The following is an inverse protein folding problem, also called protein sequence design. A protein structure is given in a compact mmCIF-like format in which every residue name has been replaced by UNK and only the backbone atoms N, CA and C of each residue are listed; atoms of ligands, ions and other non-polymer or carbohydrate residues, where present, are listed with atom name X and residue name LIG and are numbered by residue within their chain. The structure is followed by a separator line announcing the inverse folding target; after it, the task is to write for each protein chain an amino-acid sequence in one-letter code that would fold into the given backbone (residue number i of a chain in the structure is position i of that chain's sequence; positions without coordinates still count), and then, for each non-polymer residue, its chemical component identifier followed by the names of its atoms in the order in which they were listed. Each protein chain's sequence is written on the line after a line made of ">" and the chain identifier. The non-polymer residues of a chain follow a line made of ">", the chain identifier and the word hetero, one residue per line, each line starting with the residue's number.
data_IF_011824880561
#
_entry.id   IF_011824880561
#
_cell.length_a   1.000
_cell.length_b   1.000
_cell.length_c   1.000
_cell.angle_alpha   90.00
_cell.angle_beta   90.00
_cell.angle_gamma   90.00
#
_symmetry.space_group_name_H-M   'P 1'
#
loop_
_entity.id
_entity.type
_entity.pdbx_description
1 polymer ?
#
# COMPACT_ATOMS: atom_id res chain seq x y z
N UNK A 1 -4.78 -17.38 -18.76
CA UNK A 1 -3.80 -16.27 -17.96
C UNK A 1 -5.00 -15.78 -16.84
N UNK A 2 -5.97 -15.13 -17.16
CA UNK A 2 -7.07 -14.42 -16.44
C UNK A 2 -7.69 -15.69 -15.76
N UNK A 3 -8.18 -16.96 -16.11
CA UNK A 3 -8.76 -18.02 -15.59
C UNK A 3 -8.10 -18.24 -13.97
N UNK A 4 -6.63 -18.42 -14.15
CA UNK A 4 -5.96 -19.11 -12.88
C UNK A 4 -6.70 -17.98 -11.70
N UNK A 5 -6.73 -16.89 -11.17
CA UNK A 5 -7.30 -15.93 -10.74
C UNK A 5 -8.40 -16.16 -9.89
N UNK A 6 -9.11 -16.59 -10.63
CA UNK A 6 -10.40 -17.20 -9.93
C UNK A 6 -10.50 -19.04 -9.13
N UNK A 7 -9.63 -19.81 -9.94
CA UNK A 7 -9.13 -21.14 -9.52
C UNK A 7 -8.24 -21.52 -7.94
N UNK A 8 -7.33 -20.12 -7.97
CA UNK A 8 -6.45 -20.33 -6.98
C UNK A 8 -5.64 -21.13 -6.49
N UNK A 9 -5.41 -21.49 -8.32
CA UNK A 9 -4.21 -22.48 -8.56
C UNK A 9 -2.94 -22.14 -8.62
N UNK A 10 -2.18 -22.21 -8.12
CA UNK A 10 -0.04 -21.82 -7.81
C UNK A 10 0.19 -22.91 -8.40
N UNK A 11 0.35 -23.19 -10.02
CA UNK A 11 1.36 -23.77 -10.26
C UNK A 11 3.12 -23.34 -9.68
N UNK A 12 3.38 -22.30 -9.99
CA UNK A 12 4.87 -21.59 -9.40
C UNK A 12 5.26 -21.59 -7.74
N UNK A 13 5.77 -22.71 -7.51
CA UNK A 13 6.46 -22.80 -5.73
C UNK A 13 7.88 -21.59 -5.42
N UNK A 14 7.76 -21.69 -4.82
CA UNK A 14 8.92 -20.95 -4.38
C UNK A 14 9.49 -22.39 -3.43
N UNK A 15 11.17 -22.13 -3.84
CA UNK A 15 12.25 -23.24 -3.71
C UNK A 15 12.38 -22.92 -1.94
N UNK A 16 12.68 -22.00 -1.84
CA UNK A 16 13.56 -21.59 -0.12
C UNK A 16 12.40 -21.38 0.41
N UNK A 17 10.43 -20.82 0.63
CA UNK A 17 9.54 -21.17 1.47
C UNK A 17 8.46 -21.84 0.93
N UNK A 18 7.23 -22.28 1.43
CA UNK A 18 6.20 -23.00 0.94
C UNK A 18 5.23 -21.89 0.27
N UNK A 19 5.65 -20.65 -0.24
CA UNK A 19 4.88 -20.02 -0.90
C UNK A 19 4.69 -20.48 -2.51
N UNK A 20 3.36 -20.50 -2.93
CA UNK A 20 3.03 -21.18 -4.26
C UNK A 20 2.31 -19.59 -4.85
N UNK A 21 2.64 -19.54 -6.00
CA UNK A 21 2.25 -18.48 -7.10
C UNK A 21 1.47 -18.73 -8.03
N UNK A 22 0.54 -17.93 -8.55
CA UNK A 22 -0.26 -17.90 -9.55
C UNK A 22 0.06 -17.93 -10.77
N UNK A 23 1.73 -16.27 -11.38
CA UNK A 23 2.27 -16.26 -12.28
C UNK A 23 3.39 -16.56 -11.97
N UNK A 24 4.52 -16.71 -13.04
CA UNK A 24 5.72 -16.77 -13.17
C UNK A 24 6.95 -15.72 -12.57
N UNK A 25 6.44 -14.66 -12.87
CA UNK A 25 6.94 -12.76 -12.44
C UNK A 25 6.91 -13.12 -11.19
N UNK A 26 5.55 -13.30 -10.20
CA UNK A 26 6.06 -13.06 -8.69
C UNK A 26 6.52 -13.81 -8.24
N UNK A 27 6.62 -15.14 -8.95
CA UNK A 27 7.42 -16.14 -7.76
C UNK A 27 8.82 -15.38 -8.34
N UNK A 28 9.43 -15.11 -9.41
CA UNK A 28 10.83 -13.92 -9.35
C UNK A 28 10.69 -12.84 -8.79
N UNK A 29 10.05 -11.97 -8.60
CA UNK A 29 10.61 -10.93 -7.50
C UNK A 29 10.06 -11.53 -5.89
N UNK A 30 9.46 -12.46 -5.74
CA UNK A 30 9.36 -12.93 -4.56
C UNK A 30 10.69 -13.38 -4.21
N UNK A 31 11.29 -14.07 -4.88
CA UNK A 31 12.71 -14.52 -5.05
C UNK A 31 13.57 -13.74 -4.78
N UNK A 32 13.32 -12.01 -4.66
CA UNK A 32 14.54 -11.19 -4.28
C UNK A 32 14.09 -10.93 -2.92
N UNK A 33 13.08 -11.66 -2.21
CA UNK A 33 13.45 -11.48 -0.78
C UNK A 33 14.69 -12.25 -0.17
N UNK A 34 14.82 -13.52 -0.64
CA UNK A 34 15.50 -14.41 0.01
C UNK A 34 17.16 -13.88 -0.15
N UNK A 35 17.26 -13.47 -1.80
CA UNK A 35 18.77 -13.17 -1.89
C UNK A 35 19.22 -11.41 -1.39
N UNK A 36 17.71 -10.78 -0.86
CA UNK A 36 18.42 -9.77 -0.14
C UNK A 36 18.52 -8.59 -1.65
N UNK A 37 18.44 -8.91 -2.63
CA UNK A 37 18.17 -7.98 -3.63
C UNK A 37 17.52 -7.30 -3.73
N UNK A 38 17.38 -5.74 -3.79
CA UNK A 38 16.45 -4.57 -3.86
C UNK A 38 17.01 -4.29 -5.77
N UNK A 39 16.14 -4.47 -6.22
CA UNK A 39 16.42 -4.48 -8.02
C UNK A 39 15.67 -3.26 -8.24
N UNK A 40 15.43 -2.64 -7.68
CA UNK A 40 14.21 -0.65 -7.54
C UNK A 40 15.27 -0.32 -6.58
N UNK A 41 15.92 0.65 -6.95
CA UNK A 41 16.48 1.85 -6.06
C UNK A 41 16.20 2.98 -6.35
N UNK A 42 15.76 3.93 -5.34
CA UNK A 42 15.83 4.95 -5.12
C UNK A 42 16.95 6.01 -5.64
N UNK A 43 16.64 6.69 -6.91
CA UNK A 43 17.84 7.53 -7.53
C UNK A 43 18.40 8.64 -6.16
N UNK A 44 17.95 8.86 -5.47
CA UNK A 44 17.44 10.15 -4.75
C UNK A 44 17.88 9.78 -3.16
N UNK A 45 17.81 8.62 -2.61
CA UNK A 45 18.52 7.68 -1.64
C UNK A 45 18.51 6.18 -1.38
N UNK A 46 19.02 6.00 -0.42
CA UNK A 46 19.31 4.61 -0.26
C UNK A 46 18.17 3.73 -0.22
N UNK A 47 16.97 4.31 -0.14
CA UNK A 47 15.74 3.10 -0.20
C UNK A 47 15.54 2.28 -1.60
N UNK A 48 15.32 0.87 -1.05
CA UNK A 48 14.83 -0.21 -1.85
C UNK A 48 13.54 -0.59 -2.04
N UNK A 49 13.63 -1.82 -2.79
CA UNK A 49 11.67 -2.03 -2.42
C UNK A 49 12.23 -3.63 -3.82
N UNK A 50 11.36 -4.20 -2.71
CA UNK A 50 11.26 -5.55 -2.95
C UNK A 50 9.74 -6.39 -3.52
N UNK A 51 9.00 -5.74 -3.95
CA UNK A 51 7.78 -6.45 -4.16
C UNK A 51 6.54 -6.43 -5.05
N UNK A 52 6.68 -7.14 -6.18
CA UNK A 52 5.81 -7.12 -7.37
C UNK A 52 6.13 -6.19 -8.11
N UNK A 53 6.51 -6.44 -9.74
CA UNK A 53 6.64 -5.20 -10.62
C UNK A 53 5.95 -4.24 -10.45
N UNK A 54 4.64 -4.65 -10.67
CA UNK A 54 3.53 -3.29 -10.84
C UNK A 54 3.26 -2.37 -8.85
N UNK A 55 3.40 -3.37 -8.29
CA UNK A 55 3.56 -2.00 -6.73
C UNK A 55 4.40 -2.15 -6.43
N UNK A 56 5.98 -2.28 -7.49
CA UNK A 56 7.20 -1.71 -7.18
C UNK A 56 6.76 -0.36 -7.78
N UNK A 57 6.29 -0.21 -9.29
CA UNK A 57 6.67 1.06 -9.48
C UNK A 57 5.64 2.00 -9.12
N UNK A 58 4.47 1.49 -8.63
CA UNK A 58 3.51 2.26 -7.42
C UNK A 58 3.99 2.67 -6.59
N UNK A 59 4.98 1.80 -5.70
CA UNK A 59 5.54 2.43 -4.42
C UNK A 59 6.74 3.35 -4.54
N UNK A 60 7.30 2.99 -5.49
CA UNK A 60 8.89 3.83 -6.12
C UNK A 60 8.10 5.47 -6.49
N UNK A 61 7.35 5.32 -7.45
CA UNK A 61 6.65 6.39 -7.84
C UNK A 61 5.74 6.98 -6.75
N UNK A 62 4.96 6.76 -5.53
CA UNK A 62 4.72 7.34 -4.81
C UNK A 62 5.38 7.90 -3.69
N UNK A 63 6.84 6.73 -3.54
CA UNK A 63 8.24 7.68 -2.58
C UNK A 63 8.75 8.97 -3.18
N UNK A 64 8.72 8.61 -4.69
CA UNK A 64 9.69 9.97 -5.50
C UNK A 64 8.93 11.15 -5.00
N UNK A 65 7.36 10.84 -4.40
CA UNK A 65 6.33 12.25 -4.34
C UNK A 65 7.15 12.97 -2.98
N UNK A 66 7.82 12.08 -2.76
CA UNK A 66 8.58 12.77 -1.27
C UNK A 66 9.89 13.60 -1.16
N UNK A 67 10.29 13.37 -2.31
CA UNK A 67 11.39 14.14 -3.05
C UNK A 67 11.02 15.65 -3.31
N UNK A 68 10.08 15.47 -4.51
CA UNK A 68 9.17 16.07 -5.26
C UNK A 68 8.38 17.11 -4.70
N UNK A 69 7.65 17.12 -3.71
CA UNK A 69 6.57 17.58 -2.79
C UNK A 69 5.74 17.62 -3.25
N UNK A 70 5.15 16.68 -4.82
CA UNK A 70 4.32 16.59 -5.29
C UNK A 70 2.95 15.75 -5.31
N UNK A 71 1.80 16.55 -4.82
CA UNK A 71 0.48 16.28 -4.34
C UNK A 71 -0.64 16.61 -5.09
N UNK A 72 -0.85 15.70 -6.11
CA UNK A 72 -2.39 15.46 -6.80
C UNK A 72 -3.40 15.44 -6.43
N UNK A 73 -3.11 15.21 -5.11
CA UNK A 73 -4.90 14.74 -5.09
C UNK A 73 -5.37 16.03 -4.12
N UNK A 74 -5.80 17.24 -4.60
CA UNK A 74 -6.79 18.34 -3.57
C UNK A 74 -7.41 17.94 -3.14
N UNK A 75 -7.91 18.52 -1.98
CA UNK A 75 -9.25 18.77 -1.40
C UNK A 75 -10.07 19.75 -2.15
N UNK A 76 -11.00 19.82 -2.11
CA UNK A 76 -12.51 20.44 -3.48
C UNK A 76 -12.73 21.44 -1.90
N UNK A 77 -12.85 21.49 -0.97
CA UNK A 77 -13.14 22.03 0.26
C UNK A 77 -12.31 22.90 0.91
N UNK A 78 -10.88 22.41 1.00
CA UNK A 78 -10.08 23.45 1.38
C UNK A 78 -8.69 23.51 0.43
N UNK A 79 -7.82 24.64 0.54
CA UNK A 79 -6.58 24.50 -0.19
C UNK A 79 -5.14 23.18 0.14
N UNK A 80 -5.74 22.26 0.88
CA UNK A 80 -4.88 20.76 1.15
C UNK A 80 -4.55 19.96 0.06
N UNK A 81 -3.80 19.78 -0.22
CA UNK A 81 -3.52 18.82 -1.10
C UNK A 81 -2.68 17.54 -0.40
N UNK A 82 -2.34 16.60 -1.22
CA UNK A 82 -1.57 15.62 -0.76
C UNK A 82 -1.33 14.19 -2.13
N UNK A 83 -0.30 13.78 -1.53
CA UNK A 83 0.40 13.03 -1.78
C UNK A 83 0.35 11.30 -2.45
N UNK A 84 -0.80 11.31 -1.33
CA UNK A 84 -1.81 9.98 -1.78
C UNK A 84 -2.89 9.89 -1.71
N UNK A 85 -4.21 9.45 -2.27
CA UNK A 85 -5.23 9.39 -2.69
C UNK A 85 -5.54 9.09 -1.00
N UNK A 86 -5.48 8.05 -0.19
CA UNK A 86 -6.13 7.56 0.88
C UNK A 86 -5.64 8.68 2.02
N UNK A 87 -4.68 9.63 2.13
CA UNK A 87 -4.69 10.40 3.13
C UNK A 87 -5.58 12.01 2.54
N UNK A 88 -6.08 12.13 1.35
CA UNK A 88 -7.23 12.97 1.15
C UNK A 88 -8.57 12.30 1.87
N UNK A 89 -8.37 10.81 1.27
CA UNK A 89 -9.86 10.09 1.99
C UNK A 89 -10.39 10.27 3.25
N UNK A 90 -9.78 10.22 4.07
CA UNK A 90 -9.04 10.50 5.74
C UNK A 90 -9.25 11.88 5.90
N UNK A 91 -8.34 12.82 4.76
CA UNK A 91 -8.89 14.30 5.60
C UNK A 91 -10.14 14.36 5.27
N UNK A 92 -10.47 13.99 4.21
CA UNK A 92 -12.10 14.73 3.98
C UNK A 92 -13.42 14.17 5.44
N UNK A 93 -12.90 13.52 6.02
CA UNK A 93 -13.57 13.16 7.23
C UNK A 93 -13.76 13.87 8.34
N UNK A 94 -12.37 15.22 7.71
CA UNK A 94 -12.51 16.12 9.21
C UNK A 94 -13.55 16.94 8.91
N UNK A 95 -13.99 17.41 7.37
CA UNK A 95 -14.71 18.03 7.30
C UNK A 95 -16.74 17.13 6.83
N UNK A 96 -16.64 16.11 6.90
CA UNK A 96 -18.04 15.79 7.13
C UNK A 96 -18.54 15.02 8.48
N UNK A 97 -17.39 14.73 9.34
CA UNK A 97 -17.21 14.53 10.27
C UNK A 97 -17.53 13.25 10.87
N UNK A 98 -17.54 12.02 9.42
CA UNK A 98 -17.49 10.82 9.16
C UNK A 98 -16.84 9.81 10.72
N UNK A 99 -17.12 9.25 10.59
CA UNK A 99 -16.54 8.48 11.92
C UNK A 99 -16.82 6.66 11.52
N UNK A 100 -15.97 6.03 10.61
CA UNK A 100 -16.45 4.85 10.42
C UNK A 100 -16.25 3.01 11.45
N UNK A 101 -15.30 4.31 12.13
CA UNK A 101 -14.44 2.84 13.39
C UNK A 101 -15.24 3.38 14.55
N UNK A 102 -16.17 2.33 15.05
CA UNK A 102 -16.82 2.45 16.24
C UNK A 102 -16.35 1.46 17.32
N UNK A 103 -16.36 1.90 18.44
CA UNK A 103 -16.03 1.18 19.84
C UNK A 103 -16.85 0.65 20.21
N UNK A 104 -17.32 -1.04 19.83
CA UNK A 104 -18.26 -1.77 20.82
C UNK A 104 -18.82 -1.88 22.20
N UNK A 105 -17.32 -1.63 22.86
CA UNK A 105 -18.09 -1.60 24.34
C UNK A 105 -18.34 0.17 25.31
N UNK A 106 -18.06 1.49 24.42
CA UNK A 106 -18.76 2.77 24.65
C UNK A 106 -19.27 2.97 23.71
N UNK A 107 -19.83 2.98 22.54
CA UNK A 107 -20.13 3.67 21.37
C UNK A 107 -19.55 4.40 20.96
N UNK A 108 -18.20 4.58 21.21
CA UNK A 108 -17.29 6.10 20.84
C UNK A 108 -17.17 5.60 19.49
N UNK A 109 -16.97 6.79 18.99
CA UNK A 109 -16.74 6.53 17.09
C UNK A 109 -15.67 7.22 16.81
N UNK A 110 -14.52 6.69 15.80
CA UNK A 110 -13.07 7.71 15.70
C UNK A 110 -13.20 7.57 13.74
N UNK A 111 -12.74 8.69 13.32
CA UNK A 111 -12.34 9.00 11.59
C UNK A 111 -11.30 8.02 11.60
N UNK A 112 -10.88 7.31 12.16
CA UNK A 112 -9.19 6.65 11.41
C UNK A 112 -9.30 5.37 13.00
N UNK A 113 -8.65 4.25 12.44
CA UNK A 113 -8.96 3.05 12.88
C UNK A 113 -7.88 2.99 14.15
N UNK A 114 -6.28 3.72 13.66
CA UNK A 114 -5.16 3.53 14.67
C UNK A 114 -6.05 4.80 16.44
N UNK A 115 -6.79 5.83 15.82
CA UNK A 115 -7.24 6.01 17.39
C UNK A 115 -8.54 5.12 17.97
N UNK A 116 -8.58 4.15 17.42
CA UNK A 116 -9.78 3.50 17.70
C UNK A 116 -8.79 2.06 18.73
N UNK A 117 -7.90 1.82 17.73
CA UNK A 117 -7.00 0.84 18.90
C UNK A 117 -6.05 1.68 19.66
N UNK A 118 -5.83 3.02 20.09
CA UNK A 118 -5.21 3.48 20.98
C UNK A 118 -6.34 3.69 22.12
N UNK A 119 -7.80 4.00 21.79
CA UNK A 119 -8.76 4.18 22.95
C UNK A 119 -9.12 2.64 23.32
N UNK A 120 -8.55 1.65 22.86
CA UNK A 120 -9.11 0.04 23.21
C UNK A 120 -8.17 -0.60 24.53
#
# INVERSE_FOLDING_TARGET
>A
IHERTHTGEKPYKCNQCDKGFSRKDTLIVHQTIHSGEKPYQCNQCDKAFSQNYSRIKSDLIQHQRTHTGEKPYQCNQCDKAFSRKESLIRHQRTHNGEKPYQCNQCNKAFSQKYNLIEHQ
#
